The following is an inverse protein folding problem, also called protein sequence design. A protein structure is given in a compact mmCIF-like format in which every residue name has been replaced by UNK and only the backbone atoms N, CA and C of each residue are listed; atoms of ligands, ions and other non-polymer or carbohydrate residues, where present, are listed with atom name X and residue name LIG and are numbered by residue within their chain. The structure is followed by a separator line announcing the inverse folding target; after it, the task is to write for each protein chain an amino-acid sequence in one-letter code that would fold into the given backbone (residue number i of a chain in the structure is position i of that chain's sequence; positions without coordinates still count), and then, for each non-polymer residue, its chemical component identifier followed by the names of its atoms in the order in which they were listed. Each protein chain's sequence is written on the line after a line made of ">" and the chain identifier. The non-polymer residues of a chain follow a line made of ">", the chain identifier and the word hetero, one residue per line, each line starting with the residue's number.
data_IF_719485356429
#
_entry.id   IF_719485356429
#
_cell.length_a   1.000
_cell.length_b   1.000
_cell.length_c   1.000
_cell.angle_alpha   90.00
_cell.angle_beta   90.00
_cell.angle_gamma   90.00
#
_symmetry.space_group_name_H-M   'P 1'
#
loop_
_entity.id
_entity.type
_entity.pdbx_description
1 polymer ?
#
# COMPACT_ATOMS: atom_id res chain seq x y z
N UNK A 1 4.01 11.20 -7.59
CA UNK A 1 2.60 11.20 -7.13
C UNK A 1 1.74 12.22 -7.30
N UNK A 2 0.32 11.58 -8.31
CA UNK A 2 -0.91 12.59 -7.92
C UNK A 2 -1.71 11.71 -7.39
N UNK A 3 -2.25 12.91 -6.59
CA UNK A 3 -3.60 12.55 -6.59
C UNK A 3 -5.17 12.80 -6.63
N UNK A 4 -6.02 12.12 -7.11
CA UNK A 4 -7.39 13.08 -7.71
C UNK A 4 -8.77 12.61 -6.67
N UNK A 5 -9.36 13.09 -6.32
CA UNK A 5 -10.29 12.91 -5.63
C UNK A 5 -11.66 12.75 -6.74
N UNK A 6 -12.16 11.37 -6.82
CA UNK A 6 -13.24 11.38 -7.92
C UNK A 6 -14.52 10.51 -7.51
N UNK A 7 -15.50 10.78 -7.73
CA UNK A 7 -16.77 10.12 -7.02
C UNK A 7 -16.55 8.48 -7.80
N UNK A 8 -16.76 7.14 -6.34
CA UNK A 8 -17.24 5.80 -7.28
C UNK A 8 -15.71 4.98 -8.16
N UNK A 9 -14.68 5.65 -7.47
CA UNK A 9 -13.13 4.98 -8.28
C UNK A 9 -12.36 4.59 -6.91
N UNK A 10 -11.74 3.98 -6.63
CA UNK A 10 -10.98 3.05 -5.80
C UNK A 10 -9.47 2.74 -6.90
N UNK A 11 -8.98 3.46 -7.81
CA UNK A 11 -7.85 2.93 -8.90
C UNK A 11 -6.73 3.56 -8.24
N UNK A 12 -5.50 3.04 -8.55
CA UNK A 12 -4.48 3.30 -8.44
C UNK A 12 -3.70 2.94 -9.77
N UNK A 13 -3.31 3.84 -10.61
CA UNK A 13 -2.20 3.85 -12.29
C UNK A 13 -0.61 3.72 -11.88
N UNK A 14 0.25 3.47 -12.93
CA UNK A 14 1.24 3.57 -13.13
C UNK A 14 1.28 4.00 -14.37
N UNK A 15 1.65 5.73 -14.76
CA UNK A 15 1.75 6.23 -15.79
C UNK A 15 3.49 6.68 -16.03
N UNK A 16 4.34 6.34 -16.88
CA UNK A 16 5.01 7.29 -16.93
C UNK A 16 6.34 7.89 -15.86
N UNK A 17 6.32 6.66 -14.62
CA UNK A 17 6.95 6.32 -13.51
C UNK A 17 6.58 7.58 -12.33
N UNK A 18 4.77 7.83 -12.84
CA UNK A 18 4.78 8.74 -11.49
C UNK A 18 3.20 7.65 -11.26
N UNK A 19 2.99 7.53 -9.80
CA UNK A 19 2.16 7.13 -9.69
C UNK A 19 0.86 7.90 -9.82
N UNK A 20 -0.28 7.27 -9.82
CA UNK A 20 -1.59 8.02 -10.25
C UNK A 20 -2.71 7.67 -9.11
N UNK A 21 -3.17 8.48 -8.36
CA UNK A 21 -4.21 8.13 -7.66
C UNK A 21 -5.85 7.94 -7.76
N UNK A 22 -6.52 7.53 -7.89
CA UNK A 22 -7.97 7.92 -8.27
C UNK A 22 -9.13 7.43 -7.50
N UNK A 23 -9.33 8.59 -6.19
CA UNK A 23 -9.94 7.71 -5.19
C UNK A 23 -10.93 8.67 -5.28
N UNK A 24 -11.91 7.39 -4.39
CA UNK A 24 -13.59 8.51 -3.75
C UNK A 24 -13.03 8.83 -2.47
N UNK A 25 -14.00 9.54 -2.44
CA UNK A 25 -13.77 10.83 -1.15
C UNK A 25 -13.69 9.69 0.33
N UNK A 26 -15.13 8.64 0.15
CA UNK A 26 -14.65 7.22 1.52
C UNK A 26 -13.72 6.86 1.49
N UNK A 27 -13.25 6.18 0.70
CA UNK A 27 -11.28 5.71 0.67
C UNK A 27 -10.85 6.57 1.28
N UNK A 28 -10.55 8.07 0.64
CA UNK A 28 -9.72 8.73 1.09
C UNK A 28 -9.76 9.24 2.72
N UNK A 29 -11.15 9.01 3.20
CA UNK A 29 -11.48 9.12 4.77
C UNK A 29 -11.20 8.33 5.32
N UNK A 30 -11.26 6.62 4.72
CA UNK A 30 -10.58 5.71 5.80
C UNK A 30 -9.35 5.72 5.54
N UNK A 31 -8.66 5.95 4.51
CA UNK A 31 -6.93 6.31 4.69
C UNK A 31 -6.61 6.88 5.60
N UNK A 32 -7.02 7.94 5.41
CA UNK A 32 -6.64 8.98 7.09
C UNK A 32 -6.92 8.30 7.86
N UNK A 33 -8.30 7.97 8.40
CA UNK A 33 -8.32 7.38 9.66
C UNK A 33 -7.41 6.24 9.98
N UNK A 34 -7.27 5.56 8.98
CA UNK A 34 -6.22 4.02 9.62
C UNK A 34 -4.89 5.04 9.54
N UNK A 35 -4.84 5.90 8.53
CA UNK A 35 -2.96 6.78 9.13
C UNK A 35 -3.02 7.49 10.38
N UNK A 36 -3.93 8.01 10.67
CA UNK A 36 -4.10 8.30 12.19
C UNK A 36 -3.74 7.52 12.98
N UNK A 37 -4.28 6.35 13.15
CA UNK A 37 -4.62 5.13 14.41
C UNK A 37 -3.16 4.82 13.97
N UNK A 38 -2.15 5.02 13.05
CA UNK A 38 -0.59 4.54 12.87
C UNK A 38 -0.08 5.29 13.54
N UNK A 39 -0.73 6.20 13.33
CA UNK A 39 0.47 7.77 14.30
C UNK A 39 0.52 7.48 15.54
N UNK A 40 -0.27 7.04 16.29
CA UNK A 40 -0.39 7.22 17.47
C UNK A 40 -0.03 6.01 18.14
N UNK A 41 0.03 4.28 17.26
CA UNK A 41 0.13 3.61 17.59
C UNK A 41 1.63 2.75 18.00
N UNK A 42 2.58 3.67 16.98
CA UNK A 42 4.17 3.55 16.78
C UNK A 42 4.36 2.58 15.84
N UNK A 43 4.22 1.52 15.88
CA UNK A 43 4.31 0.59 14.59
C UNK A 43 3.40 -0.42 13.86
N UNK A 44 3.06 -1.11 12.97
CA UNK A 44 1.95 -1.49 12.09
C UNK A 44 1.40 -1.69 10.79
N UNK A 45 0.02 -1.82 10.56
CA UNK A 45 -0.55 -1.65 9.18
C UNK A 45 -1.59 -2.22 9.02
N UNK A 46 -2.48 -1.40 8.35
CA UNK A 46 -3.97 -1.30 8.27
C UNK A 46 -4.01 -1.45 6.53
N UNK A 47 -4.99 -2.31 6.09
CA UNK A 47 -5.65 -2.45 5.13
C UNK A 47 -6.60 -1.63 4.87
N UNK A 48 -6.71 -0.84 3.35
CA UNK A 48 -8.00 -0.25 2.75
C UNK A 48 -8.19 -1.02 1.33
N UNK A 49 -9.56 -1.64 1.24
CA UNK A 49 -10.26 -2.21 -0.14
C UNK A 49 -9.98 -1.05 -1.21
N UNK A 50 -9.45 -1.51 -2.35
CA UNK A 50 -9.14 -0.94 -3.39
C UNK A 50 -9.52 -1.78 -4.97
N UNK A 51 -10.03 -0.91 -5.58
CA UNK A 51 -10.47 -1.81 -7.25
C UNK A 51 -9.14 -2.19 -8.17
N UNK A 52 -8.37 -1.28 -8.07
CA UNK A 52 -7.07 -1.98 -8.90
C UNK A 52 -5.56 -1.16 -8.42
N UNK A 53 -4.88 -1.45 -8.64
CA UNK A 53 -3.94 -3.25 -9.42
C UNK A 53 -4.55 -3.98 -8.78
N UNK A 54 -4.61 -4.45 -7.59
CA UNK A 54 -5.06 -5.24 -6.62
C UNK A 54 -6.41 -4.92 -5.82
N UNK A 55 -6.86 -5.84 -4.83
CA UNK A 55 -8.29 -5.27 -4.21
C UNK A 55 -8.01 -5.08 -2.81
N UNK A 56 -6.41 -5.08 -2.37
CA UNK A 56 -5.98 -4.02 -1.38
C UNK A 56 -5.35 -3.58 -1.19
N UNK A 57 -4.75 -2.24 -0.41
CA UNK A 57 -3.90 -1.66 -0.72
C UNK A 57 -3.87 -2.17 1.27
N UNK A 58 -2.27 -1.88 1.23
CA UNK A 58 -1.53 -1.77 2.62
C UNK A 58 -0.52 -0.48 3.08
N UNK A 59 -1.36 0.19 4.04
CA UNK A 59 -0.58 0.84 4.45
C UNK A 59 0.30 1.23 5.93
N UNK A 60 1.64 0.85 5.99
CA UNK A 60 2.93 0.65 7.26
C UNK A 60 3.02 1.88 7.42
N UNK A 61 3.25 1.58 8.69
CA UNK A 61 4.95 2.78 9.27
C UNK A 61 5.26 2.22 10.33
N UNK A 62 6.57 2.22 10.05
CA UNK A 62 8.25 1.67 10.71
C UNK A 62 7.63 -0.35 10.71
N UNK A 63 7.06 -0.60 9.77
CA UNK A 63 6.94 -2.17 9.94
C UNK A 63 7.71 -2.94 9.27
N UNK A 64 8.83 -2.14 7.87
CA UNK A 64 9.82 -2.98 7.44
C UNK A 64 10.82 -2.32 7.94
N UNK A 65 11.03 -1.63 8.74
CA UNK A 65 12.58 -0.44 8.67
C UNK A 65 13.78 -1.78 9.01
N UNK A 66 14.69 -1.94 8.31
CA UNK A 66 15.79 -3.39 8.43
C UNK A 66 15.75 -4.24 7.44
N UNK A 67 13.78 -4.79 6.96
CA UNK A 67 13.73 -5.67 6.13
C UNK A 67 14.97 -5.95 4.96
N UNK A 68 15.78 -7.22 4.80
CA UNK A 68 16.75 -7.23 3.82
C UNK A 68 16.26 -7.16 2.41
N UNK A 69 15.45 -8.03 2.23
CA UNK A 69 14.80 -7.16 0.74
C UNK A 69 14.17 -6.65 0.39
N UNK A 70 13.74 -5.39 1.14
CA UNK A 70 13.48 -3.74 0.97
C UNK A 70 14.56 -3.45 0.27
N UNK A 71 15.79 -3.43 0.68
CA UNK A 71 17.39 -2.93 0.51
C UNK A 71 17.78 -3.04 -1.04
N UNK A 72 17.75 -5.00 -0.75
CA UNK A 72 18.48 -5.63 -1.76
C UNK A 72 17.33 -6.71 -2.85
N UNK A 73 16.67 -5.90 -3.20
CA UNK A 73 15.40 -6.80 -4.42
C UNK A 73 15.96 -7.96 -4.54
N UNK A 74 17.37 -8.43 -4.81
CA UNK A 74 17.87 -9.80 -4.71
C UNK A 74 18.17 -10.79 -3.74
N UNK A 75 17.80 -10.20 -2.43
CA UNK A 75 18.39 -11.13 -1.36
C UNK A 75 16.88 -11.97 -0.79
N UNK A 76 16.16 -11.56 -1.75
CA UNK A 76 14.60 -13.03 -1.72
C UNK A 76 15.73 -14.26 -1.91
N UNK A 77 15.59 -15.03 -1.33
CA UNK A 77 16.19 -16.57 -1.26
C UNK A 77 15.14 -17.25 -2.41
N UNK A 78 15.43 -18.16 -3.35
CA UNK A 78 14.31 -18.40 -4.15
C UNK A 78 13.27 -19.34 -3.08
N UNK A 79 11.93 -19.41 -2.52
CA UNK A 79 10.72 -19.74 -2.03
C UNK A 79 11.50 -21.39 -2.58
N UNK A 80 12.35 -22.45 -1.80
CA UNK A 80 12.50 -23.64 -2.47
C UNK A 80 10.96 -23.94 -2.97
N UNK A 81 11.09 -24.25 -4.09
CA UNK A 81 9.57 -25.24 -4.10
C UNK A 81 9.94 -26.46 -2.60
N UNK A 82 9.33 -26.54 -2.05
CA UNK A 82 9.03 -27.67 -1.33
C UNK A 82 7.60 -28.75 -1.65
N UNK A 83 7.71 -28.91 -2.65
CA UNK A 83 7.66 -30.07 -3.19
C UNK A 83 7.75 -31.14 -2.09
N UNK A 84 7.20 -31.40 -1.37
CA UNK A 84 7.21 -32.87 -1.17
C UNK A 84 5.94 -33.40 -0.29
#
# INVERSE_FOLDING_TARGET
>A
HHVQVKPGTADIGLHDAHVHWQLDHATVMEMIDKLSALKDGNSGHHYVDIASPAETLVLSLNEYVGAPWLDDPQSMDPIATRDQ
#
